data_IF_499428074170
#
_entry.id   IF_499428074170
#
_cell.length_a   1.000
_cell.length_b   1.000
_cell.length_c   1.000
_cell.angle_alpha   90.00
_cell.angle_beta   90.00
_cell.angle_gamma   90.00
#
_symmetry.space_group_name_H-M   'P 1'
#
loop_
_entity.id
_entity.type
_entity.pdbx_description
1 polymer ?
#
# COMPACT_ATOMS: atom_id res chain seq x y z
N UNK A 1 29.63 36.51 -8.37
CA UNK A 1 29.19 36.27 -6.84
C UNK A 1 28.50 34.73 -7.03
N UNK A 2 28.75 33.87 -6.39
CA UNK A 2 28.06 32.80 -6.39
C UNK A 2 27.21 33.15 -4.87
N UNK A 3 26.12 32.68 -5.08
CA UNK A 3 24.86 32.57 -4.29
C UNK A 3 25.33 30.91 -3.82
N UNK A 4 25.59 30.93 -2.46
CA UNK A 4 25.92 29.54 -2.01
C UNK A 4 24.36 29.46 -1.13
N UNK A 5 24.11 28.13 -0.89
CA UNK A 5 22.68 27.62 -0.07
C UNK A 5 22.38 28.40 1.30
N UNK A 6 23.61 28.37 1.28
CA UNK A 6 23.57 28.99 2.96
C UNK A 6 23.33 30.44 3.23
N UNK A 7 23.09 31.34 1.75
CA UNK A 7 23.13 32.48 1.27
C UNK A 7 21.45 32.83 1.34
N UNK A 8 20.38 31.94 0.90
CA UNK A 8 19.21 31.76 0.29
C UNK A 8 18.74 31.68 1.91
N UNK A 9 18.84 30.84 3.00
CA UNK A 9 18.15 30.18 3.92
C UNK A 9 18.46 31.64 5.06
N UNK A 10 19.46 32.65 5.15
CA UNK A 10 19.47 34.00 5.77
C UNK A 10 18.30 34.78 5.54
N UNK A 11 18.18 34.95 4.48
CA UNK A 11 17.02 36.16 3.81
C UNK A 11 15.57 35.76 4.34
N UNK A 12 15.31 36.19 6.09
CA UNK A 12 13.99 36.50 6.73
C UNK A 12 12.57 36.60 5.61
N UNK A 13 12.72 36.76 3.85
CA UNK A 13 11.80 36.92 3.20
C UNK A 13 11.44 35.57 2.11
N UNK A 14 12.67 34.59 2.79
CA UNK A 14 12.74 33.24 1.95
C UNK A 14 11.43 32.28 2.85
N UNK A 15 10.17 32.57 3.01
CA UNK A 15 9.35 31.48 2.95
C UNK A 15 9.46 30.46 1.92
N UNK A 16 9.66 29.13 2.11
CA UNK A 16 9.56 28.02 1.55
C UNK A 16 7.96 27.74 1.39
N UNK A 17 7.54 28.38 -0.07
CA UNK A 17 6.65 28.10 -0.39
C UNK A 17 6.46 26.57 -0.82
N UNK A 18 6.11 25.80 -0.09
CA UNK A 18 5.79 24.48 -0.26
C UNK A 18 4.38 24.68 -0.58
N UNK A 19 3.93 25.40 -1.63
CA UNK A 19 2.96 25.22 -2.66
C UNK A 19 2.81 24.10 -2.67
N UNK A 20 1.96 23.46 -1.83
CA UNK A 20 0.83 21.92 -2.17
C UNK A 20 -0.35 22.16 -3.46
N UNK A 21 0.41 23.29 -3.89
CA UNK A 21 -0.27 23.58 -5.50
C UNK A 21 0.60 22.77 -6.54
N UNK A 22 1.37 23.14 -6.69
CA UNK A 22 2.15 22.80 -8.08
C UNK A 22 2.87 21.23 -7.62
N UNK A 23 2.09 20.62 -7.76
CA UNK A 23 2.29 18.67 -8.28
C UNK A 23 1.75 19.06 -10.00
N UNK A 24 3.04 18.79 -10.34
CA UNK A 24 2.51 18.22 -11.78
C UNK A 24 1.62 17.30 -11.88
N UNK A 25 1.08 18.00 -12.81
CA UNK A 25 -0.16 16.51 -13.27
C UNK A 25 0.05 15.12 -13.31
N UNK A 26 1.40 15.25 -13.72
CA UNK A 26 1.39 14.02 -14.28
C UNK A 26 1.77 13.22 -12.89
N UNK A 27 2.56 13.78 -12.25
CA UNK A 27 3.40 13.17 -10.81
C UNK A 27 1.60 12.57 -9.74
N UNK A 28 0.64 13.90 -10.04
CA UNK A 28 -0.60 13.30 -9.43
C UNK A 28 -1.34 12.46 -9.84
N UNK A 29 -1.39 11.94 -11.33
CA UNK A 29 -1.85 10.81 -11.65
C UNK A 29 -0.98 9.99 -11.54
N UNK A 30 0.15 9.66 -11.71
CA UNK A 30 0.66 8.38 -10.80
C UNK A 30 0.82 8.54 -9.80
N UNK A 31 0.83 9.36 -8.44
CA UNK A 31 0.38 8.74 -7.30
C UNK A 31 -0.88 8.51 -7.00
N UNK A 32 -1.98 8.97 -7.66
CA UNK A 32 -3.23 8.06 -7.81
C UNK A 32 -3.48 6.73 -8.48
N UNK A 33 -2.84 6.81 -9.09
CA UNK A 33 -2.70 5.26 -9.34
C UNK A 33 -1.73 4.16 -9.06
N UNK A 34 -0.74 4.61 -7.90
CA UNK A 34 -0.10 4.01 -7.00
C UNK A 34 -1.22 3.63 -5.51
N UNK A 35 -1.57 4.88 -5.30
CA UNK A 35 -2.75 4.62 -4.32
C UNK A 35 -3.92 4.02 -4.61
N UNK A 36 -4.43 3.74 -5.71
CA UNK A 36 -5.21 2.76 -6.32
C UNK A 36 -4.62 1.52 -6.36
N UNK A 37 -3.82 0.45 -6.53
CA UNK A 37 -2.90 0.04 -6.59
C UNK A 37 -2.45 -0.81 -5.07
N UNK A 38 -2.48 0.46 -4.38
CA UNK A 38 -2.36 0.15 -2.58
C UNK A 38 -3.23 -0.22 -2.06
N UNK A 39 -4.37 0.22 -2.56
CA UNK A 39 -5.64 0.16 -1.99
C UNK A 39 -6.28 -1.51 -2.21
N UNK A 40 -5.96 -1.49 -3.52
CA UNK A 40 -6.59 -2.93 -3.95
C UNK A 40 -5.85 -4.40 -3.23
N UNK A 41 -4.28 -4.26 -3.04
CA UNK A 41 -3.47 -5.14 -2.58
C UNK A 41 -3.82 -5.28 -0.99
N UNK A 42 -3.98 -4.41 -0.17
CA UNK A 42 -4.52 -4.34 0.61
C UNK A 42 -5.52 -4.73 1.05
N UNK A 43 -6.86 -4.56 0.05
CA UNK A 43 -8.03 -5.34 0.14
C UNK A 43 -8.04 -7.22 -0.18
N UNK A 44 -7.02 -6.99 -0.87
CA UNK A 44 -6.31 -8.60 -1.19
C UNK A 44 -5.97 -9.16 -0.28
N UNK A 45 -5.45 -8.84 1.20
CA UNK A 45 -4.28 -9.70 1.81
C UNK A 45 -5.46 -10.30 2.78
N UNK A 46 -5.42 -11.77 2.98
CA UNK A 46 -5.56 -12.59 3.95
C UNK A 46 -6.36 -11.77 5.09
N UNK A 47 -7.50 -12.03 5.45
CA UNK A 47 -8.16 -11.55 6.54
C UNK A 47 -7.57 -10.86 7.81
N UNK A 48 -6.54 -11.58 8.51
CA UNK A 48 -5.41 -11.52 9.42
C UNK A 48 -4.87 -10.56 9.06
N UNK A 49 -4.03 -10.70 8.00
CA UNK A 49 -2.80 -10.22 7.63
C UNK A 49 -3.35 -8.58 7.59
N UNK A 50 -4.46 -8.40 6.90
CA UNK A 50 -5.15 -7.21 6.54
C UNK A 50 -5.66 -6.31 7.79
N UNK A 51 -5.70 -7.13 8.81
CA UNK A 51 -6.32 -6.83 10.13
C UNK A 51 -4.94 -6.30 11.00
N UNK A 52 -4.06 -6.76 10.67
CA UNK A 52 -2.81 -6.42 11.53
C UNK A 52 -1.92 -5.30 11.02
N UNK A 53 -2.29 -5.08 9.42
CA UNK A 53 -1.41 -3.98 8.62
C UNK A 53 -2.84 -2.88 9.05
N UNK A 54 -3.90 -2.93 8.47
CA UNK A 54 -4.78 -2.02 9.24
C UNK A 54 -4.36 -1.15 10.44
N UNK A 55 -4.80 -2.06 11.43
CA UNK A 55 -4.40 -1.77 12.92
C UNK A 55 -3.19 -1.13 13.49
N UNK A 56 -2.21 -1.42 12.68
CA UNK A 56 -0.63 -0.94 12.93
C UNK A 56 -0.26 0.27 12.25
N UNK A 57 -0.79 0.38 10.88
CA UNK A 57 -0.66 1.46 10.15
C UNK A 57 -1.72 2.69 10.83
N UNK A 58 -2.97 2.39 10.20
CA UNK A 58 -4.08 3.44 10.28
C UNK A 58 -4.21 3.64 11.41
N UNK A 59 -4.42 2.51 12.87
CA UNK A 59 -5.10 2.91 14.20
C UNK A 59 -3.96 3.18 15.15
N UNK A 60 -2.86 2.99 14.46
CA UNK A 60 -1.17 3.36 15.25
C UNK A 60 -1.18 2.34 16.57
N UNK A 61 -1.68 1.14 15.96
CA UNK A 61 -1.55 0.46 17.27
C UNK A 61 -0.13 -0.63 17.58
N UNK A 62 0.53 -0.73 18.57
CA UNK A 62 1.65 -1.57 18.82
C UNK A 62 1.31 -3.51 18.94
N UNK A 63 2.45 -3.94 17.93
CA UNK A 63 1.89 -5.32 17.41
C UNK A 63 1.58 -6.44 18.60
N UNK A 64 2.48 -5.96 20.13
CA UNK A 64 1.79 -6.28 21.38
C UNK A 64 0.63 -6.31 21.85
N UNK A 65 0.03 -5.24 21.61
CA UNK A 65 -1.65 -5.50 21.55
C UNK A 65 -2.42 -6.27 20.35
N UNK A 66 -2.18 -6.07 19.61
CA UNK A 66 -2.60 -6.89 18.36
C UNK A 66 -2.45 -8.41 18.84
N UNK A 67 -1.32 -8.79 18.82
CA UNK A 67 -1.01 -9.96 19.54
C UNK A 67 -1.96 -10.83 20.61
N UNK A 68 -2.45 -9.90 21.89
CA UNK A 68 -3.53 -9.73 22.99
C UNK A 68 -4.53 -10.34 22.51
N UNK A 69 -5.11 -9.43 21.57
CA UNK A 69 -6.25 -9.18 20.82
C UNK A 69 -6.59 -10.68 20.04
N UNK A 70 -5.81 -11.07 18.97
CA UNK A 70 -5.82 -11.99 18.42
C UNK A 70 -5.37 -13.84 18.78
N UNK A 71 -5.48 -13.54 19.84
CA UNK A 71 -4.83 -14.48 21.05
C UNK A 71 -3.37 -15.27 20.34
N UNK A 72 -2.17 -14.64 19.44
CA UNK A 72 -1.44 -15.02 19.57
C UNK A 72 -0.07 -14.41 20.13
N UNK A 73 1.16 -15.26 19.77
CA UNK A 73 2.15 -14.56 20.58
C UNK A 73 2.47 -13.72 19.10
N UNK A 74 3.45 -12.55 20.55
CA UNK A 74 3.92 -11.03 19.62
C UNK A 74 5.21 -11.55 18.52
N UNK A 75 5.54 -12.94 18.48
CA UNK A 75 6.39 -13.12 17.42
C UNK A 75 5.66 -13.55 16.25
N UNK A 76 4.55 -13.83 16.36
CA UNK A 76 3.61 -14.52 15.05
C UNK A 76 2.92 -13.31 14.68
N UNK A 77 2.16 -12.41 15.17
CA UNK A 77 1.99 -11.20 14.91
C UNK A 77 2.94 -10.49 14.27
N UNK A 78 4.37 -10.26 14.39
CA UNK A 78 5.05 -9.90 14.14
C UNK A 78 5.81 -10.42 12.41
N UNK A 79 5.64 -12.00 12.38
CA UNK A 79 5.40 -12.66 11.60
C UNK A 79 4.76 -12.33 10.32
N UNK A 80 3.15 -12.48 11.02
CA UNK A 80 2.00 -11.89 10.24
C UNK A 80 2.63 -10.80 9.64
N UNK A 81 2.87 -9.86 10.13
CA UNK A 81 3.14 -8.18 9.74
C UNK A 81 4.48 -8.20 8.63
N UNK A 82 5.39 -8.82 8.88
CA UNK A 82 6.16 -8.73 7.69
C UNK A 82 5.94 -9.80 6.75
N UNK A 83 5.39 -11.15 6.53
CA UNK A 83 4.59 -11.15 5.40
C UNK A 83 4.04 -10.29 4.78
N UNK A 84 2.76 -9.84 5.23
CA UNK A 84 1.70 -9.04 5.05
C UNK A 84 2.98 -8.22 3.88
N UNK A 85 3.58 -7.69 4.41
CA UNK A 85 4.12 -6.28 3.99
C UNK A 85 5.18 -6.53 2.31
N UNK A 86 5.48 -8.31 2.88
CA UNK A 86 6.10 -9.02 1.19
C UNK A 86 5.21 -9.36 0.31
N UNK A 87 4.21 -9.32 0.78
CA UNK A 87 2.78 -9.71 -0.14
C UNK A 87 2.36 -7.70 -0.80
N UNK A 88 2.68 -7.30 -0.06
CA UNK A 88 1.98 -5.98 -0.38
C UNK A 88 3.08 -5.16 -1.40
N UNK A 89 4.54 -5.57 -1.24
CA UNK A 89 5.60 -5.34 -1.50
C UNK A 89 5.66 -5.98 -3.37
N UNK A 90 5.33 -7.37 -3.02
CA UNK A 90 5.36 -8.24 -4.33
C UNK A 90 4.35 -7.72 -5.52
N UNK A 91 3.05 -7.56 -4.82
CA UNK A 91 2.08 -6.92 -5.76
C UNK A 91 1.90 -5.39 -6.39
N UNK A 92 3.06 -4.74 -5.30
CA UNK A 92 2.78 -3.30 -6.39
C UNK A 92 3.55 -3.23 -7.09
N UNK A 93 5.09 -4.21 -6.83
CA UNK A 93 6.59 -4.13 -7.85
C UNK A 93 5.11 -4.98 -9.06
N UNK A 94 4.69 -6.24 -9.14
CA UNK A 94 3.68 -6.65 -10.29
C UNK A 94 3.37 -5.71 -10.79
N UNK A 95 2.12 -4.74 -10.25
CA UNK A 95 1.42 -3.55 -11.20
C UNK A 95 2.67 -2.27 -11.54
N UNK A 96 3.24 -2.31 -11.08
CA UNK A 96 4.08 -0.83 -11.71
C UNK A 96 5.47 -1.25 -11.94
N UNK A 97 5.57 -2.56 -11.98
CA UNK A 97 6.92 -2.86 -13.00
C UNK A 97 6.39 -3.29 -14.70
N UNK A 98 7.04 -2.06 -15.55
CA UNK A 98 6.61 -2.31 -17.31
C UNK A 98 6.99 -3.49 -17.72
N UNK A 99 8.34 -4.22 -17.09
CA UNK A 99 8.88 -5.17 -17.80
C UNK A 99 8.30 -6.38 -17.09
N UNK A 100 7.66 -7.88 -18.21
CA UNK A 100 6.76 -8.43 -18.15
C UNK A 100 7.84 -9.75 -17.65
N UNK A 101 8.15 -9.84 -16.04
CA UNK A 101 9.08 -10.84 -15.57
C UNK A 101 8.71 -12.41 -16.08
N UNK A 102 9.17 -13.23 -16.71
CA UNK A 102 8.65 -14.78 -17.51
C UNK A 102 8.31 -15.32 -16.22
N UNK A 103 6.81 -15.50 -16.38
CA UNK A 103 5.90 -16.61 -15.41
C UNK A 103 6.41 -17.80 -15.47
N UNK A 104 7.43 -17.91 -14.30
CA UNK A 104 7.85 -19.15 -14.14
C UNK A 104 6.55 -19.73 -13.03
N UNK A 105 5.58 -20.71 -13.76
CA UNK A 105 5.62 -21.83 -12.82
C UNK A 105 5.46 -21.26 -11.43
N UNK A 106 4.25 -21.24 -10.65
CA UNK A 106 4.90 -20.97 -9.37
C UNK A 106 4.84 -22.21 -8.64
N UNK A 107 6.38 -22.99 -8.31
CA UNK A 107 6.77 -23.92 -7.22
C UNK A 107 6.36 -23.94 -6.20
N UNK A 108 5.62 -24.86 -5.16
CA UNK A 108 4.99 -24.95 -4.06
C UNK A 108 4.22 -23.81 -3.59
N UNK A 109 3.52 -24.49 -2.43
CA UNK A 109 2.46 -24.09 -1.28
C UNK A 109 2.61 -22.07 -1.64
N UNK A 110 3.97 -22.04 -0.99
CA UNK A 110 4.04 -20.72 -0.54
C UNK A 110 4.11 -19.33 -2.08
N UNK A 111 4.71 -19.90 -3.20
CA UNK A 111 4.68 -18.99 -4.00
C UNK A 111 3.33 -19.93 -4.50
N UNK A 112 2.35 -20.46 -4.81
CA UNK A 112 1.18 -20.70 -5.27
C UNK A 112 0.19 -19.48 -4.82
N UNK A 113 -0.02 -19.62 -3.40
CA UNK A 113 -0.48 -18.45 -2.64
C UNK A 113 -0.06 -16.84 -2.89
N UNK A 114 1.42 -16.47 -3.30
CA UNK A 114 1.54 -15.11 -3.59
C UNK A 114 1.13 -14.75 -5.01
N UNK A 115 1.05 -16.10 -5.71
CA UNK A 115 0.88 -15.69 -7.16
C UNK A 115 -0.55 -15.56 -7.03
N UNK A 116 -1.62 -15.96 -6.40
CA UNK A 116 -3.03 -16.08 -6.61
C UNK A 116 -3.45 -14.45 -5.52
N UNK A 117 -2.60 -14.61 -4.49
CA UNK A 117 -2.60 -13.07 -4.11
C UNK A 117 -2.36 -11.89 -4.90
N UNK A 118 -1.06 -12.02 -5.81
CA UNK A 118 -1.25 -10.96 -6.93
C UNK A 118 -2.37 -10.99 -8.08
N UNK A 119 -2.63 -12.30 -8.05
CA UNK A 119 -4.37 -12.04 -9.22
C UNK A 119 -5.01 -11.47 -8.64
N UNK A 120 -5.24 -11.23 -7.24
CA UNK A 120 -6.63 -11.36 -6.98
C UNK A 120 -6.42 -9.61 -6.33
N UNK A 121 -5.14 -8.88 -6.68
CA UNK A 121 -4.94 -7.58 -5.69
C UNK A 121 -5.13 -7.11 -7.90
N UNK A 122 -4.54 -7.47 -8.62
CA UNK A 122 -4.64 -7.35 -9.64
C UNK A 122 -6.10 -7.12 -10.19
N UNK A 123 -7.03 -7.95 -9.93
CA UNK A 123 -8.16 -7.79 -10.54
C UNK A 123 -9.41 -7.49 -9.45
N UNK A 124 -8.78 -6.52 -8.39
CA UNK A 124 -9.43 -5.44 -7.54
C UNK A 124 -9.23 -4.04 -8.46
N UNK A 125 -7.74 -4.09 -9.18
CA UNK A 125 -7.27 -2.95 -9.49
C UNK A 125 -7.67 -2.86 -11.02
N UNK A 126 -9.04 -2.76 -11.07
CA UNK A 126 -9.69 -2.05 -12.66
C UNK A 126 -9.13 -0.78 -12.61
N UNK A 127 -9.05 0.04 -14.44
CA UNK A 127 -8.67 0.99 -14.84
C UNK A 127 -10.10 1.75 -14.15
N UNK A 128 -10.85 1.24 -14.04
CA UNK A 128 -12.13 2.53 -13.59
C UNK A 128 -12.21 2.82 -11.99
N UNK A 129 -11.64 1.96 -11.25
CA UNK A 129 -10.91 2.20 -9.82
C UNK A 129 -9.96 3.04 -9.58
N UNK A 130 -9.10 2.61 -10.54
CA UNK A 130 -7.60 3.60 -10.66
C UNK A 130 -8.60 5.29 -10.78
N UNK A 131 -8.97 5.74 -12.10
CA UNK A 131 -9.30 6.70 -12.69
C UNK A 131 -10.32 7.02 -11.64
N UNK A 132 -11.25 6.71 -11.20
CA UNK A 132 -12.58 7.11 -9.72
C UNK A 132 -12.18 7.05 -8.66
N UNK A 133 -11.10 7.09 -8.06
CA UNK A 133 -10.15 7.03 -7.26
C UNK A 133 -9.90 7.94 -6.37
N UNK A 134 -10.96 9.02 -6.33
CA UNK A 134 -11.72 10.38 -5.54
C UNK A 134 -11.52 9.61 -4.38
N UNK A 135 -10.40 10.01 -3.75
CA UNK A 135 -10.76 9.42 -2.03
C UNK A 135 -11.28 8.55 -1.40
N UNK A 136 -11.91 7.10 -1.76
CA UNK A 136 -12.28 6.07 -0.98
C UNK A 136 -11.27 5.95 0.02
N UNK A 137 -11.96 5.78 0.66
CA UNK A 137 -11.19 5.23 2.22
C UNK A 137 -10.59 3.89 1.90
N UNK A 138 -9.32 3.51 2.34
CA UNK A 138 -8.95 2.11 2.15
C UNK A 138 -9.88 0.91 2.62
N UNK A 139 -11.27 1.66 3.69
CA UNK A 139 -11.99 0.71 4.43
C UNK A 139 -13.43 0.82 3.55
N UNK A 140 -13.28 1.54 2.84
CA UNK A 140 -14.71 1.47 1.86
C UNK A 140 -14.60 0.34 0.73
N UNK A 141 -13.37 0.41 0.34
CA UNK A 141 -12.90 -0.60 -0.33
C UNK A 141 -12.64 -1.90 -0.07
N UNK A 142 -12.05 -2.08 1.18
CA UNK A 142 -12.22 -3.22 1.94
C UNK A 142 -13.77 -3.72 2.01
N UNK A 143 -14.79 -2.95 2.75
CA UNK A 143 -16.00 -3.52 2.39
C UNK A 143 -16.56 -4.20 1.19
N UNK A 144 -16.06 -3.18 0.26
CA UNK A 144 -16.96 -3.67 -0.87
C UNK A 144 -16.61 -5.04 -1.99
N UNK A 145 -14.87 -5.42 -1.41
CA UNK A 145 -14.43 -6.30 -1.80
C UNK A 145 -14.87 -7.86 -1.08
N UNK A 146 -14.90 -7.63 0.26
CA UNK A 146 -15.77 -8.49 1.28
C UNK A 146 -17.19 -8.10 1.34
N UNK A 147 -18.57 -8.33 0.93
CA UNK A 147 -19.57 -8.51 1.21
C UNK A 147 -19.70 -9.43 2.47
N UNK A 148 -20.26 -9.23 3.74
CA UNK A 148 -20.15 -9.33 4.75
C UNK A 148 -20.67 -11.25 5.09
N UNK A 149 -19.61 -11.57 5.20
CA UNK A 149 -20.07 -12.77 5.25
C UNK A 149 -20.87 -13.55 6.43
N UNK A 150 -21.81 -13.46 6.43
CA UNK A 150 -23.09 -13.79 7.61
C UNK A 150 -22.77 -14.42 7.81
#
# INVERSE_FOLDING_TARGET
MALTYDSIVESEDFQPVLSSGDECPEHAILDRERCAYLRAAVAALPERHRYVIMSHFWDDRPLHSLAGELGLSESRVSQMHTEALRLLRDAMTAQLDPEPRPVQAPEGCAARRRAAYRASAGALSDFRSRVSAKQSSIQELIDRAIPDAA
#
